data_IF_374118770219
#
_entry.id   IF_374118770219
#
_cell.length_a   1.000
_cell.length_b   1.000
_cell.length_c   1.000
_cell.angle_alpha   90.00
_cell.angle_beta   90.00
_cell.angle_gamma   90.00
#
_symmetry.space_group_name_H-M   'P 1'
#
loop_
_entity.id
_entity.type
_entity.pdbx_description
1 polymer ?
#
# COMPACT_ATOMS: atom_id res chain seq x y z
N UNK A 1 -10.97 0.11 -22.79
CA UNK A 1 -11.42 -0.23 -21.38
C UNK A 1 -9.40 -0.62 -20.72
N UNK A 2 -9.21 0.00 -19.70
CA UNK A 2 -7.45 -0.38 -19.25
C UNK A 2 -7.72 -0.84 -18.31
N UNK A 3 -7.08 -2.46 -18.34
CA UNK A 3 -6.81 -3.33 -17.76
C UNK A 3 -5.67 -3.38 -16.95
N UNK A 4 -6.11 -3.15 -15.34
CA UNK A 4 -4.69 -3.21 -14.33
C UNK A 4 -4.14 -4.47 -14.29
N UNK A 5 -2.99 -5.30 -14.81
CA UNK A 5 -3.16 -6.84 -14.65
C UNK A 5 -2.34 -7.15 -13.06
N UNK A 6 -2.86 -6.06 -12.47
CA UNK A 6 -2.67 -6.44 -10.36
C UNK A 6 -3.73 -6.06 -9.50
N UNK A 7 -3.81 -6.97 -9.06
CA UNK A 7 -5.23 -6.62 -8.17
C UNK A 7 -4.63 -5.60 -6.64
N UNK A 8 -5.00 -4.85 -6.52
CA UNK A 8 -4.36 -3.85 -5.18
C UNK A 8 -5.33 -4.36 -4.33
N UNK A 9 -5.72 -5.33 -3.79
CA UNK A 9 -6.57 -5.47 -2.79
C UNK A 9 -6.49 -4.66 -1.38
N UNK A 10 -7.47 -4.16 -0.90
CA UNK A 10 -7.36 -3.18 0.25
C UNK A 10 -6.81 -2.05 0.19
N UNK A 11 -6.82 -1.41 -1.25
CA UNK A 11 -6.36 -0.41 -1.78
C UNK A 11 -7.66 0.49 -2.99
N UNK A 12 -7.68 1.77 -2.52
CA UNK A 12 -8.58 2.48 -3.69
C UNK A 12 -7.77 2.99 -4.58
N UNK A 13 -8.28 3.32 -5.71
CA UNK A 13 -7.38 3.71 -6.99
C UNK A 13 -7.82 5.57 -6.63
N UNK A 14 -7.02 6.69 -6.57
CA UNK A 14 -6.67 7.74 -6.50
C UNK A 14 -6.47 8.46 -7.88
N UNK A 15 -5.54 7.94 -8.35
CA UNK A 15 -5.07 9.20 -9.83
C UNK A 15 -4.39 7.76 -10.40
N UNK A 16 -4.63 7.79 -11.68
CA UNK A 16 -4.29 6.79 -13.28
C UNK A 16 -3.96 8.09 -14.35
N UNK A 17 -2.35 7.74 -14.47
CA UNK A 17 -1.91 7.78 -15.16
C UNK A 17 -1.06 7.24 -16.62
N UNK A 18 -1.63 7.28 -17.75
CA UNK A 18 -0.68 6.32 -18.69
C UNK A 18 -0.36 6.72 -19.75
N UNK A 19 0.75 6.46 -20.23
CA UNK A 19 1.39 6.84 -21.85
C UNK A 19 1.97 5.65 -22.73
N UNK A 20 2.25 6.12 -23.49
CA UNK A 20 3.27 5.18 -24.27
C UNK A 20 4.25 4.30 -23.77
N UNK A 21 5.29 4.87 -22.71
CA UNK A 21 5.90 4.32 -21.72
C UNK A 21 6.20 4.37 -20.46
N UNK A 22 5.02 4.71 -19.63
CA UNK A 22 5.02 4.66 -18.26
C UNK A 22 3.47 4.52 -18.17
N UNK A 23 3.18 4.36 -16.91
CA UNK A 23 2.30 3.68 -16.45
C UNK A 23 2.15 4.37 -15.02
N UNK A 24 1.72 5.73 -14.66
CA UNK A 24 1.51 6.45 -12.98
C UNK A 24 -0.03 5.65 -12.22
N UNK A 25 0.14 4.78 -11.39
CA UNK A 25 -0.67 4.25 -10.67
C UNK A 25 -0.50 5.25 -8.89
N UNK A 26 -1.46 5.93 -8.80
CA UNK A 26 -1.64 6.04 -7.04
C UNK A 26 -2.87 5.48 -6.45
N UNK A 27 -2.48 4.92 -5.55
CA UNK A 27 -3.73 4.39 -5.05
C UNK A 27 -3.03 4.57 -3.15
N UNK A 28 -4.40 4.40 -2.49
CA UNK A 28 -4.66 4.51 -0.65
C UNK A 28 -4.92 3.44 -0.04
N UNK A 29 -4.32 2.60 1.58
CA UNK A 29 -4.92 1.88 1.95
C UNK A 29 -6.16 2.31 2.16
N UNK A 30 -7.23 1.21 2.01
CA UNK A 30 -8.26 1.50 2.54
C UNK A 30 -8.63 1.13 4.23
N UNK A 31 -8.05 0.40 4.61
CA UNK A 31 -7.85 -0.11 6.30
C UNK A 31 -7.62 0.87 6.76
N UNK A 32 -8.75 0.94 7.76
CA UNK A 32 -8.76 2.05 8.86
C UNK A 32 -8.51 1.84 10.25
N UNK A 33 -7.71 0.30 10.14
CA UNK A 33 -7.07 -0.34 11.55
C UNK A 33 -6.54 -1.67 10.91
N UNK A 34 -5.27 -1.87 12.32
CA UNK A 34 -4.07 -2.41 11.65
C UNK A 34 -3.99 -3.32 13.21
N UNK A 35 -3.50 -4.52 12.95
CA UNK A 35 -2.90 -5.18 14.42
C UNK A 35 -1.28 -4.77 14.21
N UNK A 36 -1.04 -4.81 15.93
CA UNK A 36 0.63 -4.53 15.32
C UNK A 36 1.04 -5.87 15.40
N UNK A 37 2.26 -5.99 14.67
CA UNK A 37 2.96 -7.53 13.89
C UNK A 37 3.61 -8.08 15.64
N UNK A 38 3.42 -7.11 16.40
CA UNK A 38 4.22 -7.91 17.99
C UNK A 38 3.17 -8.38 18.59
N UNK A 39 2.46 -7.50 18.91
CA UNK A 39 1.63 -7.61 20.03
C UNK A 39 0.03 -7.73 19.61
N UNK A 40 0.04 -7.99 18.65
CA UNK A 40 -0.92 -8.13 17.57
C UNK A 40 -2.41 -7.00 18.40
N UNK A 41 -2.50 -6.48 19.08
CA UNK A 41 -3.41 -5.43 19.58
C UNK A 41 -3.51 -4.35 18.08
N UNK A 42 -5.49 -4.90 17.91
CA UNK A 42 -5.92 -3.94 16.30
C UNK A 42 -5.70 -2.16 17.44
N UNK A 43 -5.05 -1.94 16.31
CA UNK A 43 -5.00 -0.21 16.64
C UNK A 43 -5.48 0.80 15.09
N UNK A 44 -6.38 1.41 15.65
CA UNK A 44 -6.66 2.95 14.43
C UNK A 44 -6.48 4.04 14.59
N UNK A 45 -5.17 4.12 15.53
CA UNK A 45 -4.25 5.16 16.04
C UNK A 45 -3.82 5.43 14.52
N UNK A 46 -3.54 6.30 13.99
CA UNK A 46 -2.68 7.16 13.05
C UNK A 46 -1.70 7.92 13.35
N UNK A 47 -0.63 7.40 13.12
CA UNK A 47 0.30 8.21 13.86
C UNK A 47 0.79 9.12 12.24
N UNK A 48 0.85 8.64 10.93
CA UNK A 48 1.46 9.72 10.00
C UNK A 48 0.53 8.96 9.05
N UNK A 49 1.11 9.42 7.75
CA UNK A 49 0.96 8.74 6.35
C UNK A 49 1.99 8.67 5.72
N UNK A 50 2.60 7.64 5.02
CA UNK A 50 4.02 7.64 4.34
C UNK A 50 3.44 7.35 2.70
N UNK A 51 4.34 7.61 1.80
CA UNK A 51 3.78 6.55 -0.04
C UNK A 51 4.77 5.80 -0.05
N UNK A 52 4.80 4.61 0.15
CA UNK A 52 5.65 3.11 -0.82
C UNK A 52 5.77 3.73 -1.96
N UNK A 53 6.49 3.01 -2.50
CA UNK A 53 7.29 3.35 -3.73
C UNK A 53 7.60 1.53 -4.00
N UNK A 54 6.76 0.46 -4.20
CA UNK A 54 7.26 -0.91 -4.25
C UNK A 54 7.87 -1.13 -6.02
N UNK A 55 8.53 -1.79 -5.64
CA UNK A 55 9.69 -1.82 -7.10
C UNK A 55 9.08 -2.01 -7.68
N UNK A 56 9.34 -1.43 -9.25
CA UNK A 56 8.41 -0.63 -10.40
C UNK A 56 8.20 -2.21 -10.82
N UNK A 57 6.99 -2.85 -11.65
CA UNK A 57 6.64 -3.75 -11.79
C UNK A 57 6.71 -3.66 -13.40
N UNK A 58 7.46 -4.58 -14.03
CA UNK A 58 7.65 -4.97 -15.23
C UNK A 58 6.02 -5.19 -15.63
N UNK A 59 5.09 -4.25 -16.44
CA UNK A 59 3.59 -4.68 -16.82
C UNK A 59 4.16 -4.42 -18.55
N UNK A 60 4.49 -5.20 -18.98
CA UNK A 60 4.24 -5.06 -20.82
C UNK A 60 4.95 -3.62 -21.39
N UNK A 61 6.17 -3.66 -21.42
CA UNK A 61 6.85 -2.38 -22.36
C UNK A 61 6.69 -1.01 -21.42
N UNK A 62 6.15 -1.46 -20.54
CA UNK A 62 6.05 0.42 -19.47
C UNK A 62 6.48 0.22 -18.19
N UNK A 63 7.22 0.98 -17.57
CA UNK A 63 7.64 1.05 -16.85
C UNK A 63 6.49 1.77 -15.93
N UNK A 64 6.64 0.66 -14.92
CA UNK A 64 4.80 1.11 -13.77
C UNK A 64 5.68 1.38 -12.60
N UNK A 65 4.94 3.12 -12.56
CA UNK A 65 5.44 3.71 -11.52
C UNK A 65 4.11 3.07 -9.83
N UNK A 66 4.02 2.86 -9.35
CA UNK A 66 2.87 2.84 -8.50
C UNK A 66 3.25 3.29 -6.78
N UNK A 67 2.34 4.54 -6.49
CA UNK A 67 2.63 5.13 -5.52
C UNK A 67 1.80 4.57 -4.23
N UNK A 68 2.09 3.96 -3.32
CA UNK A 68 0.69 3.69 -2.37
C UNK A 68 0.77 4.63 -1.16
N UNK A 69 -0.44 5.02 -0.81
CA UNK A 69 -0.59 5.94 0.16
C UNK A 69 -0.99 4.74 1.68
N UNK A 70 0.18 5.14 2.18
CA UNK A 70 -0.10 3.89 3.63
C UNK A 70 -0.29 4.90 4.96
N UNK A 71 -1.16 4.50 6.14
CA UNK A 71 -1.02 4.87 7.17
C UNK A 71 -0.19 4.21 8.28
N UNK A 72 0.79 4.88 9.11
CA UNK A 72 1.25 3.76 10.01
C UNK A 72 0.41 4.26 11.04
N UNK A 73 0.40 3.12 11.93
CA UNK A 73 -0.66 3.27 12.78
C UNK A 73 0.45 3.39 14.40
N UNK A 74 -0.37 4.11 15.36
CA UNK A 74 0.57 3.93 17.20
C UNK A 74 -0.10 2.73 17.42
N UNK A 75 0.67 1.88 18.56
CA UNK A 75 0.28 0.43 19.49
C UNK A 75 -0.16 1.58 20.36
N UNK A 76 -1.55 1.07 20.40
CA UNK A 76 -1.90 1.25 21.85
C UNK A 76 -1.64 0.63 22.86
N UNK A 77 -1.07 -0.66 23.33
CA UNK A 77 -0.44 -1.18 24.02
C UNK A 77 0.87 -0.79 24.47
N UNK A 78 0.63 -0.36 25.75
CA UNK A 78 1.63 0.44 26.25
C UNK A 78 3.15 -0.18 26.82
N UNK A 79 2.85 -1.77 27.18
CA UNK A 79 3.94 -2.56 27.28
C UNK A 79 4.53 -3.29 25.89
N UNK A 80 4.36 -2.98 24.70
CA UNK A 80 4.59 -3.44 23.78
C UNK A 80 6.32 -2.63 23.05
N UNK A 81 7.01 -3.05 22.47
CA UNK A 81 7.94 -2.55 22.20
C UNK A 81 7.91 -1.49 21.12
N UNK A 82 6.94 -2.01 20.22
CA UNK A 82 6.52 -1.52 18.98
C UNK A 82 5.43 -0.27 19.16
N UNK A 83 6.13 0.88 19.00
CA UNK A 83 5.38 1.78 19.14
C UNK A 83 5.06 2.32 17.77
N UNK A 84 5.18 2.11 16.47
CA UNK A 84 4.72 2.60 15.39
C UNK A 84 4.89 1.42 14.54
N UNK A 85 4.03 0.69 13.47
CA UNK A 85 3.71 0.27 12.51
C UNK A 85 2.65 0.36 11.63
N UNK A 86 3.03 -0.45 10.11
CA UNK A 86 2.35 -0.69 8.91
C UNK A 86 1.58 -1.76 8.80
N UNK A 87 0.51 -1.43 8.26
CA UNK A 87 -0.29 -2.76 8.15
C UNK A 87 0.39 -3.76 6.61
N UNK A 88 0.72 -4.69 7.20
CA UNK A 88 1.46 -5.59 5.70
C UNK A 88 0.78 -6.19 5.06
N UNK A 89 0.31 -5.09 3.69
CA UNK A 89 -0.87 -5.39 2.37
C UNK A 89 0.11 -5.70 1.60
N UNK A 90 0.63 -6.65 0.78
CA UNK A 90 1.38 -7.56 -0.16
C UNK A 90 0.61 -7.07 -1.38
N UNK A 91 1.28 -6.11 -2.49
CA UNK A 91 0.66 -6.08 -3.69
C UNK A 91 1.18 -7.11 -4.55
N UNK A 92 0.10 -8.48 -4.94
CA UNK A 92 0.49 -9.27 -5.58
C UNK A 92 0.57 -9.04 -6.72
N UNK A 93 1.92 -9.25 -7.57
CA UNK A 93 1.69 -8.91 -9.01
C UNK A 93 1.21 -10.53 -9.57
N UNK A 94 0.15 -10.74 -10.59
CA UNK A 94 0.24 -11.66 -11.26
C UNK A 94 0.36 -11.29 -12.77
N UNK A 95 2.04 -12.29 -12.71
CA UNK A 95 2.42 -11.48 -14.27
C UNK A 95 2.61 -13.45 -13.88
N UNK A 96 1.81 -14.00 -15.02
CA UNK A 96 2.03 -15.15 -16.09
C UNK A 96 1.85 -14.96 -16.97
#
# INVERSE_FOLDING_TARGET
MITIPFNLAGFSFNRFYQNDSKLLISANATSREAACPICQTLSNRVHSYYTRRPKDLPVTDKAVRLLLAVRRFRCVNPVCPRHVFVKGKRVLAHFA
#
